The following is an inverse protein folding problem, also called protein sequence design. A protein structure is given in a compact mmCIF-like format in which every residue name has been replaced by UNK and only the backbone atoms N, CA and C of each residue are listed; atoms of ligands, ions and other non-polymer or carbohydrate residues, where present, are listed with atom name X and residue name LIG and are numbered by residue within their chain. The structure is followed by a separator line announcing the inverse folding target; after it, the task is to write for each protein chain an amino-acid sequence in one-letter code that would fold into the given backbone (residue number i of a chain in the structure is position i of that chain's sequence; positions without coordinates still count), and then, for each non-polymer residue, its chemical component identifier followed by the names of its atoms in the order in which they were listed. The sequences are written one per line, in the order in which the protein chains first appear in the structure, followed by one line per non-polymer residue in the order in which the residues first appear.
data_IF_183511090255
#
_entry.id   IF_183511090255
#
_cell.length_a   1.000
_cell.length_b   1.000
_cell.length_c   1.000
_cell.angle_alpha   90.00
_cell.angle_beta   90.00
_cell.angle_gamma   90.00
#
_symmetry.space_group_name_H-M   'P 1'
#
loop_
_entity.id
_entity.type
_entity.pdbx_description
1 polymer ?
#
# COMPACT_ATOMS: atom_id res chain seq x y z
N UNK A 1 -132.46 -16.56 -57.62
CA UNK A 1 -133.78 -16.81 -57.23
C UNK A 1 -133.93 -17.29 -55.75
N UNK A 2 -133.77 -16.82 -55.17
CA UNK A 2 -134.15 -16.65 -53.28
C UNK A 2 -135.05 -15.54 -53.01
N UNK A 3 -136.19 -15.03 -53.30
CA UNK A 3 -137.37 -13.72 -53.10
C UNK A 3 -137.02 -14.03 -51.64
N UNK A 4 -136.35 -13.11 -50.51
CA UNK A 4 -136.56 -12.46 -49.32
C UNK A 4 -138.36 -12.53 -48.98
N UNK A 5 -138.56 -13.81 -48.70
CA UNK A 5 -139.95 -13.31 -48.72
C UNK A 5 -140.13 -12.58 -47.06
N UNK A 6 -139.12 -12.50 -46.27
CA UNK A 6 -139.20 -11.92 -44.72
C UNK A 6 -139.18 -10.39 -45.27
N UNK A 7 -138.40 -9.91 -46.63
CA UNK A 7 -138.15 -8.64 -46.99
C UNK A 7 -139.47 -8.33 -47.56
N UNK A 8 -139.92 -8.88 -48.37
CA UNK A 8 -141.01 -8.85 -49.51
C UNK A 8 -142.52 -8.83 -48.56
N UNK A 9 -142.94 -9.58 -47.23
CA UNK A 9 -143.84 -9.61 -46.12
C UNK A 9 -143.55 -7.89 -45.32
N UNK A 10 -141.95 -7.87 -45.12
CA UNK A 10 -142.13 -6.08 -44.72
C UNK A 10 -141.87 -5.15 -45.32
N UNK A 11 -141.79 -4.98 -46.69
CA UNK A 11 -142.27 -3.86 -47.53
C UNK A 11 -143.68 -3.86 -47.87
N UNK A 12 -144.25 -5.14 -48.13
CA UNK A 12 -145.82 -5.69 -48.52
C UNK A 12 -146.71 -4.71 -46.55
N UNK A 13 -146.44 -5.36 -45.32
CA UNK A 13 -146.32 -5.14 -44.27
C UNK A 13 -146.31 -3.53 -43.94
N UNK A 14 -145.24 -3.16 -44.25
CA UNK A 14 -145.29 -1.54 -43.86
C UNK A 14 -145.75 -0.42 -45.61
N UNK A 15 -146.39 -1.24 -46.37
CA UNK A 15 -146.84 -0.50 -47.45
C UNK A 15 -148.44 -1.13 -47.25
N UNK A 16 -148.93 -1.71 -46.74
CA UNK A 16 -150.55 -2.07 -46.32
C UNK A 16 -151.17 -1.24 -44.91
N UNK A 17 -150.15 -1.25 -44.47
CA UNK A 17 -150.22 -0.25 -43.00
C UNK A 17 -149.35 0.84 -42.66
N UNK A 18 -149.28 1.24 -43.78
CA UNK A 18 -149.50 2.99 -44.03
C UNK A 18 -150.91 2.90 -44.32
N UNK A 19 -151.30 3.25 -43.10
CA UNK A 19 -152.93 4.64 -42.56
C UNK A 19 -152.26 5.40 -43.01
N UNK A 20 -152.40 5.88 -44.20
CA UNK A 20 -152.95 6.93 -44.66
C UNK A 20 -153.86 7.47 -43.35
N UNK A 21 -153.24 8.23 -42.87
CA UNK A 21 -154.17 9.76 -42.42
C UNK A 21 -154.95 10.61 -43.07
N UNK A 22 -156.45 10.24 -42.87
CA UNK A 22 -156.96 10.69 -43.57
C UNK A 22 -156.77 12.43 -43.94
N UNK A 23 -157.06 13.00 -45.45
CA UNK A 23 -156.48 14.72 -45.42
C UNK A 23 -157.53 15.01 -44.64
N UNK A 24 -156.88 15.70 -43.57
CA UNK A 24 -158.12 16.32 -42.30
C UNK A 24 -158.81 17.27 -43.01
N UNK A 25 -160.07 17.11 -43.47
CA UNK A 25 -160.40 18.39 -43.69
C UNK A 25 -161.01 19.05 -42.72
N UNK A 26 -160.24 20.33 -43.37
CA UNK A 26 -160.13 21.86 -41.79
C UNK A 26 -161.09 22.72 -41.58
N UNK A 27 -162.44 22.34 -41.49
CA UNK A 27 -163.56 22.69 -41.98
C UNK A 27 -164.73 22.20 -40.63
N UNK A 28 -164.38 21.63 -39.83
CA UNK A 28 -165.38 21.69 -38.81
C UNK A 28 -164.95 20.94 -37.35
N UNK A 29 -163.65 21.59 -36.90
CA UNK A 29 -163.43 21.13 -35.59
C UNK A 29 -163.60 22.43 -34.63
N UNK A 30 -164.07 22.42 -33.47
CA UNK A 30 -164.27 23.81 -32.40
C UNK A 30 -163.10 24.15 -31.44
N UNK A 31 -162.50 24.92 -31.57
CA UNK A 31 -161.66 25.43 -30.73
C UNK A 31 -161.30 24.59 -29.50
N UNK A 32 -161.67 24.04 -28.99
CA UNK A 32 -161.41 23.37 -27.83
C UNK A 32 -160.33 22.22 -28.31
N UNK A 33 -160.39 21.74 -29.45
CA UNK A 33 -159.67 20.36 -30.39
C UNK A 33 -158.88 20.62 -30.35
N UNK A 34 -158.92 21.76 -30.97
CA UNK A 34 -157.12 22.57 -31.75
C UNK A 34 -156.31 22.82 -30.28
N UNK A 35 -156.99 23.66 -29.45
CA UNK A 35 -156.19 23.81 -28.24
C UNK A 35 -155.37 22.31 -27.42
N UNK A 36 -156.16 20.78 -27.65
CA UNK A 36 -155.76 19.89 -26.63
C UNK A 36 -154.68 19.08 -27.82
N UNK A 37 -155.18 19.45 -29.05
CA UNK A 37 -153.79 18.54 -29.95
C UNK A 37 -152.40 19.44 -29.78
N UNK A 38 -152.75 21.28 -29.51
CA UNK A 38 -151.43 21.72 -29.19
C UNK A 38 -151.07 21.63 -27.51
N UNK A 39 -152.06 21.25 -27.05
CA UNK A 39 -151.15 20.51 -25.85
C UNK A 39 -150.88 19.27 -26.12
N UNK A 40 -151.31 18.51 -26.49
CA UNK A 40 -150.56 16.91 -27.04
C UNK A 40 -148.79 17.06 -27.23
N UNK A 41 -148.76 17.81 -28.55
CA UNK A 41 -148.42 18.61 -29.09
C UNK A 41 -146.91 18.87 -28.34
N UNK A 42 -147.16 20.08 -27.53
CA UNK A 42 -146.39 20.76 -26.24
C UNK A 42 -146.28 19.70 -25.44
N UNK A 43 -146.74 18.77 -24.74
CA UNK A 43 -146.59 17.82 -23.97
C UNK A 43 -145.52 16.77 -24.57
N UNK A 44 -145.59 16.13 -25.79
CA UNK A 44 -144.62 15.60 -26.26
C UNK A 44 -143.65 16.15 -26.09
N UNK A 45 -143.95 17.62 -27.19
CA UNK A 45 -142.32 18.32 -27.49
C UNK A 45 -141.81 18.37 -25.76
N UNK A 46 -142.51 18.83 -24.70
CA UNK A 46 -141.73 18.96 -23.30
C UNK A 46 -141.05 18.04 -22.91
N UNK A 47 -141.67 16.26 -23.11
CA UNK A 47 -141.00 15.13 -22.76
C UNK A 47 -139.94 14.69 -23.59
N UNK A 48 -139.84 15.50 -24.32
CA UNK A 48 -138.97 14.94 -25.56
C UNK A 48 -137.63 15.88 -25.33
N UNK A 49 -138.14 17.02 -24.66
CA UNK A 49 -136.90 17.85 -23.87
C UNK A 49 -136.44 17.46 -22.74
N UNK A 50 -137.13 16.82 -22.05
CA UNK A 50 -137.09 16.45 -20.64
C UNK A 50 -136.04 15.04 -20.53
N UNK A 51 -136.32 14.36 -21.94
CA UNK A 51 -135.44 13.10 -22.18
C UNK A 51 -133.81 13.36 -22.64
N UNK A 52 -133.99 14.52 -23.65
CA UNK A 52 -132.68 15.41 -24.08
C UNK A 52 -131.95 16.14 -22.97
N UNK A 53 -132.56 16.14 -21.59
CA UNK A 53 -131.84 17.30 -20.96
C UNK A 53 -131.41 15.73 -20.00
N UNK A 54 -131.90 14.81 -19.68
CA UNK A 54 -131.58 13.43 -18.96
C UNK A 54 -130.11 13.34 -19.60
N UNK A 55 -130.53 13.14 -21.02
CA UNK A 55 -129.62 12.23 -21.81
C UNK A 55 -128.63 13.36 -21.81
N UNK A 56 -128.42 14.65 -21.99
CA UNK A 56 -126.94 15.42 -21.88
C UNK A 56 -126.58 15.46 -20.63
N UNK A 57 -127.45 15.26 -19.46
CA UNK A 57 -127.50 15.14 -18.38
C UNK A 57 -126.39 14.13 -17.41
N UNK A 58 -126.54 12.62 -18.04
CA UNK A 58 -126.45 11.75 -18.36
C UNK A 58 -124.75 11.68 -18.67
N UNK A 59 -124.44 12.29 -20.21
CA UNK A 59 -123.80 12.74 -20.74
C UNK A 59 -122.46 13.68 -20.14
N UNK A 60 -123.16 14.43 -19.29
CA UNK A 60 -122.18 15.62 -18.75
C UNK A 60 -121.84 14.94 -17.25
N UNK A 61 -122.34 13.67 -16.66
CA UNK A 61 -121.78 13.49 -15.61
C UNK A 61 -120.84 12.13 -16.00
N UNK A 62 -121.02 11.52 -17.22
CA UNK A 62 -120.03 10.26 -17.54
C UNK A 62 -118.48 11.33 -17.91
N UNK A 63 -118.50 12.62 -18.48
CA UNK A 63 -117.52 13.41 -19.12
C UNK A 63 -117.13 13.55 -17.78
N UNK A 64 -117.46 14.11 -17.08
CA UNK A 64 -117.23 14.62 -15.71
C UNK A 64 -116.28 13.81 -15.23
N UNK A 65 -117.16 12.20 -14.44
CA UNK A 65 -116.57 11.35 -14.34
C UNK A 65 -115.23 10.75 -14.76
N UNK A 66 -115.19 10.92 -16.24
CA UNK A 66 -113.73 10.54 -16.95
C UNK A 66 -112.41 11.52 -16.67
N UNK A 67 -112.95 12.96 -16.99
CA UNK A 67 -112.30 14.51 -16.68
C UNK A 67 -111.69 13.21 -14.87
N UNK A 68 -112.23 13.89 -14.09
CA UNK A 68 -111.79 13.19 -12.76
C UNK A 68 -110.49 12.22 -12.95
N UNK A 69 -111.17 11.26 -13.61
CA UNK A 69 -110.13 10.11 -13.78
C UNK A 69 -109.04 10.34 -14.28
N UNK A 70 -108.98 11.25 -15.17
CA UNK A 70 -107.94 11.46 -15.97
C UNK A 70 -106.60 12.57 -14.91
N UNK A 71 -107.64 12.92 -14.40
CA UNK A 71 -106.61 14.30 -13.81
C UNK A 71 -106.16 13.51 -12.61
N UNK A 72 -106.91 12.36 -11.63
CA UNK A 72 -106.36 11.36 -11.20
C UNK A 72 -105.35 10.47 -11.48
N UNK A 73 -105.55 10.02 -12.88
CA UNK A 73 -104.34 9.36 -13.84
C UNK A 73 -102.65 9.92 -14.03
N UNK A 74 -103.53 11.47 -14.07
CA UNK A 74 -102.40 12.42 -14.17
C UNK A 74 -101.90 12.68 -12.78
N UNK A 75 -102.15 12.76 -11.75
CA UNK A 75 -101.92 13.12 -10.74
C UNK A 75 -100.62 11.50 -10.48
N UNK A 76 -100.89 10.51 -10.36
CA UNK A 76 -100.53 9.21 -10.28
C UNK A 76 -99.36 9.36 -10.96
N UNK A 77 -99.50 9.64 -12.42
CA UNK A 77 -98.03 9.58 -12.97
C UNK A 77 -96.93 10.59 -12.76
N UNK A 78 -97.24 11.92 -12.10
CA UNK A 78 -96.57 12.85 -12.01
C UNK A 78 -95.96 12.56 -10.48
N UNK A 79 -96.49 11.74 -9.43
CA UNK A 79 -96.18 11.10 -8.18
C UNK A 79 -94.99 9.85 -8.83
N UNK A 80 -95.57 8.81 -9.40
CA UNK A 80 -94.33 8.19 -10.17
C UNK A 80 -93.14 8.85 -10.92
N UNK A 81 -93.75 9.56 -11.50
CA UNK A 81 -91.92 10.57 -11.83
C UNK A 81 -91.25 10.74 -11.19
N UNK A 82 -91.78 11.41 -9.99
CA UNK A 82 -90.80 11.85 -8.93
C UNK A 82 -90.36 10.98 -8.04
N UNK A 83 -91.33 9.81 -8.10
CA UNK A 83 -90.29 8.51 -7.19
C UNK A 83 -89.65 8.06 -7.88
N UNK A 84 -89.31 7.79 -9.76
CA UNK A 84 -88.63 7.19 -10.65
C UNK A 84 -87.28 8.15 -10.24
N UNK A 85 -87.30 9.58 -10.10
CA UNK A 85 -86.23 10.68 -10.75
C UNK A 85 -85.69 10.12 -8.77
N UNK A 86 -86.85 10.67 -7.83
CA UNK A 86 -85.95 9.96 -6.38
C UNK A 86 -84.87 8.57 -6.94
N UNK A 87 -85.47 8.19 -7.26
CA UNK A 87 -84.73 6.51 -7.50
C UNK A 87 -83.67 6.27 -8.15
N UNK A 88 -82.93 7.39 -9.31
CA UNK A 88 -82.34 7.06 -10.15
C UNK A 88 -81.41 8.15 -9.67
N UNK A 89 -81.74 9.31 -8.59
CA UNK A 89 -80.69 10.25 -7.69
C UNK A 89 -80.09 9.56 -6.94
N UNK A 90 -80.98 8.56 -6.41
CA UNK A 90 -80.26 7.66 -5.01
C UNK A 90 -79.55 6.55 -5.88
N UNK A 91 -79.65 5.99 -6.83
CA UNK A 91 -78.60 4.57 -7.56
C UNK A 91 -77.37 5.21 -8.37
N UNK A 92 -77.98 6.81 -8.62
CA UNK A 92 -76.62 7.60 -9.09
C UNK A 92 -75.56 7.76 -8.09
N UNK A 93 -76.08 8.02 -6.59
CA UNK A 93 -75.38 8.23 -5.33
C UNK A 93 -74.92 6.92 -5.11
N UNK A 94 -75.29 6.00 -5.46
CA UNK A 94 -74.96 4.93 -5.05
C UNK A 94 -73.78 4.43 -5.73
N UNK A 95 -73.64 4.57 -6.76
CA UNK A 95 -73.01 4.08 -7.78
C UNK A 95 -71.72 4.72 -7.97
N UNK A 96 -71.85 5.87 -7.54
CA UNK A 96 -71.05 7.05 -7.58
C UNK A 96 -69.99 6.78 -5.92
N UNK A 97 -70.75 6.60 -5.08
CA UNK A 97 -69.71 6.14 -3.94
C UNK A 97 -68.75 4.60 -4.03
N UNK A 98 -69.80 3.55 -4.56
CA UNK A 98 -69.00 2.39 -4.73
C UNK A 98 -67.85 2.44 -5.63
N UNK A 99 -68.08 3.48 -6.50
CA UNK A 99 -66.64 3.45 -7.68
C UNK A 99 -65.48 4.19 -6.75
N UNK A 100 -66.23 5.38 -6.08
CA UNK A 100 -64.75 6.24 -5.46
C UNK A 100 -64.37 5.29 -4.12
N UNK A 101 -65.14 4.28 -3.21
CA UNK A 101 -64.29 3.67 -2.59
C UNK A 101 -63.54 2.41 -3.61
N UNK A 102 -64.04 1.86 -4.52
CA UNK A 102 -62.98 1.25 -5.68
C UNK A 102 -62.00 1.74 -6.25
N UNK A 103 -62.06 3.18 -6.55
CA UNK A 103 -60.57 4.00 -6.52
C UNK A 103 -59.81 3.87 -5.54
N UNK A 104 -60.28 4.63 -4.22
CA UNK A 104 -59.52 4.48 -3.17
C UNK A 104 -58.39 3.21 -2.78
N UNK A 105 -59.94 2.07 -2.50
CA UNK A 105 -59.04 0.67 -2.75
C UNK A 105 -57.92 0.20 -3.81
N UNK A 106 -58.13 0.66 -4.87
CA UNK A 106 -57.17 0.64 -5.93
C UNK A 106 -55.90 1.24 -5.34
N UNK A 107 -55.80 2.02 -5.15
CA UNK A 107 -54.77 3.44 -5.20
C UNK A 107 -53.78 2.76 -3.69
N UNK A 108 -54.69 2.73 -2.58
CA UNK A 108 -54.59 2.11 -0.93
C UNK A 108 -53.71 0.60 -1.68
N UNK A 109 -54.05 -0.33 -2.81
CA UNK A 109 -53.59 -0.99 -2.76
C UNK A 109 -52.06 -1.24 -3.57
N UNK A 110 -52.11 -0.07 -4.85
CA UNK A 110 -50.32 0.10 -5.28
C UNK A 110 -49.74 1.19 -4.05
N UNK A 111 -50.53 1.79 -3.00
CA UNK A 111 -49.63 2.10 -2.30
C UNK A 111 -48.83 0.99 -1.34
N UNK A 112 -49.40 0.20 -1.07
CA UNK A 112 -49.11 -1.13 -0.38
C UNK A 112 -48.08 -2.25 -1.04
N UNK A 113 -48.66 -2.19 -2.48
CA UNK A 113 -47.87 -2.85 -3.26
C UNK A 113 -46.05 -2.57 -3.76
N UNK A 114 -46.15 -0.89 -3.37
CA UNK A 114 -44.48 -0.14 -3.30
C UNK A 114 -44.46 -0.19 -2.16
N UNK A 115 -44.77 -0.62 -1.25
CA UNK A 115 -44.35 -0.44 0.15
C UNK A 115 -43.67 -1.85 0.62
N UNK A 116 -44.36 -2.98 -0.06
CA UNK A 116 -43.97 -4.73 -0.24
C UNK A 116 -42.56 -4.42 -1.01
N UNK A 117 -42.70 -3.83 -2.21
CA UNK A 117 -40.93 -4.21 -2.86
C UNK A 117 -39.97 -2.84 -2.26
N UNK A 118 -40.34 -2.10 -1.47
CA UNK A 118 -39.07 -1.48 -1.00
C UNK A 118 -38.69 -3.03 0.29
N UNK A 119 -39.71 -2.78 1.01
CA UNK A 119 -39.22 -3.95 1.94
C UNK A 119 -38.32 -5.67 1.50
N UNK A 120 -38.71 -5.64 0.61
CA UNK A 120 -38.56 -7.01 -0.29
C UNK A 120 -36.99 -6.38 -0.27
N UNK A 121 -36.43 -5.66 -1.03
CA UNK A 121 -35.38 -5.12 -1.75
C UNK A 121 -34.47 -4.54 -0.26
N UNK A 122 -35.14 -4.39 0.70
CA UNK A 122 -34.35 -3.91 2.39
C UNK A 122 -34.14 -5.28 2.92
N UNK A 123 -35.21 -5.98 2.72
CA UNK A 123 -34.72 -7.41 3.34
C UNK A 123 -33.80 -8.10 2.44
N UNK A 124 -33.34 -8.19 1.24
CA UNK A 124 -32.82 -8.65 0.76
C UNK A 124 -31.18 -8.39 0.72
N UNK A 125 -30.95 -6.63 0.85
CA UNK A 125 -29.79 -6.59 1.62
C UNK A 125 -29.02 -6.59 2.66
N UNK A 126 -30.13 -6.73 3.62
CA UNK A 126 -29.91 -7.09 5.06
C UNK A 126 -29.35 -8.51 5.20
N UNK A 127 -29.90 -9.35 4.49
CA UNK A 127 -29.75 -10.77 4.27
C UNK A 127 -28.12 -11.27 3.86
N UNK A 128 -28.12 -10.09 2.10
CA UNK A 128 -26.41 -10.66 2.44
C UNK A 128 -25.43 -9.99 3.14
N UNK A 129 -25.74 -9.11 3.87
CA UNK A 129 -25.16 -8.30 4.93
C UNK A 129 -24.31 -9.20 6.02
N UNK A 130 -25.97 -9.96 6.43
CA UNK A 130 -25.99 -11.20 7.61
C UNK A 130 -24.77 -12.49 6.80
N UNK A 131 -25.53 -12.51 5.79
CA UNK A 131 -24.21 -13.79 5.17
C UNK A 131 -22.84 -13.62 4.54
N UNK A 132 -22.24 -12.22 4.61
CA UNK A 132 -20.69 -11.55 4.58
C UNK A 132 -20.50 -11.96 5.87
N UNK A 133 -21.44 -10.93 7.00
CA UNK A 133 -20.63 -10.89 8.10
C UNK A 133 -20.72 -12.88 8.96
N UNK A 134 -21.23 -13.72 8.56
CA UNK A 134 -21.42 -14.89 8.90
C UNK A 134 -20.15 -15.59 8.14
N UNK A 135 -19.75 -15.34 7.39
CA UNK A 135 -18.86 -15.91 6.72
C UNK A 135 -17.52 -15.29 6.93
N UNK A 136 -17.62 -13.94 7.54
CA UNK A 136 -16.08 -13.16 8.64
C UNK A 136 -16.10 -14.18 9.63
N UNK A 137 -17.72 -14.59 10.45
CA UNK A 137 -17.27 -15.11 11.97
C UNK A 137 -17.19 -16.33 11.51
N UNK A 138 -17.33 -17.24 10.54
CA UNK A 138 -17.07 -18.62 10.31
C UNK A 138 -15.07 -18.88 9.94
N UNK A 139 -14.32 -18.08 9.71
CA UNK A 139 -13.52 -17.59 9.35
C UNK A 139 -12.37 -17.62 10.67
N UNK A 140 -13.04 -16.63 11.73
CA UNK A 140 -12.14 -15.90 12.47
C UNK A 140 -12.89 -17.50 13.54
N UNK A 141 -13.54 -17.84 13.76
CA UNK A 141 -14.25 -19.01 14.70
C UNK A 141 -13.06 -19.99 14.83
N UNK A 142 -12.17 -20.52 13.59
CA UNK A 142 -11.19 -21.53 13.83
C UNK A 142 -9.83 -20.46 14.83
N UNK A 143 -9.55 -19.36 14.78
CA UNK A 143 -8.64 -19.00 15.29
C UNK A 143 -9.07 -18.65 16.90
N UNK A 144 -10.72 -18.24 17.49
CA UNK A 144 -10.66 -18.39 18.75
C UNK A 144 -10.63 -19.40 18.92
N UNK A 145 -11.28 -20.98 18.58
CA UNK A 145 -11.41 -21.97 18.91
C UNK A 145 -9.65 -22.68 19.11
N UNK A 146 -9.20 -22.43 18.08
CA UNK A 146 -7.18 -22.60 18.73
C UNK A 146 -6.63 -21.76 20.10
N UNK A 147 -7.82 -20.53 20.00
CA UNK A 147 -7.00 -19.22 21.09
C UNK A 147 -7.66 -19.65 22.58
N UNK A 148 -8.88 -20.24 22.85
CA UNK A 148 -10.06 -21.09 23.64
C UNK A 148 -8.49 -22.12 24.37
N UNK A 149 -8.16 -23.41 22.90
CA UNK A 149 -7.09 -24.40 23.35
C UNK A 149 -6.01 -23.74 24.07
N UNK A 150 -4.97 -22.86 23.37
CA UNK A 150 -4.35 -22.18 23.80
C UNK A 150 -4.84 -21.43 25.56
N UNK A 151 -5.19 -20.86 25.85
CA UNK A 151 -5.89 -20.76 27.22
C UNK A 151 -5.79 -21.88 28.18
N UNK A 152 -6.78 -22.88 27.66
CA UNK A 152 -6.73 -23.88 28.29
C UNK A 152 -5.69 -24.90 28.32
N UNK A 153 -4.44 -24.76 27.33
CA UNK A 153 -3.30 -25.04 28.32
C UNK A 153 -2.29 -24.61 28.47
N UNK A 154 -2.76 -23.49 29.01
CA UNK A 154 -1.72 -22.13 29.60
C UNK A 154 -2.79 -21.89 31.14
N UNK A 155 -1.73 -22.33 32.14
CA UNK A 155 -2.23 -21.74 33.09
C UNK A 155 -2.01 -20.51 33.88
N UNK A 156 -1.66 -19.60 33.18
CA UNK A 156 -0.95 -18.29 33.33
C UNK A 156 -1.64 -17.27 32.83
N UNK A 157 -2.71 -17.81 32.16
CA UNK A 157 -3.36 -16.35 31.15
C UNK A 157 -5.11 -16.42 31.77
N UNK A 158 -5.54 -15.79 32.37
CA UNK A 158 -7.05 -15.51 32.81
C UNK A 158 -7.81 -15.59 31.45
N UNK A 159 -7.76 -14.25 30.60
CA UNK A 159 -8.60 -14.06 29.19
C UNK A 159 -6.79 -13.89 28.28
N UNK A 160 -8.26 -14.31 27.01
CA UNK A 160 -7.28 -14.45 25.53
C UNK A 160 -6.82 -12.88 25.09
N UNK A 161 -7.36 -11.93 25.96
CA UNK A 161 -6.86 -10.29 25.81
C UNK A 161 -4.90 -10.49 26.82
N UNK A 162 -5.22 -11.46 27.54
CA UNK A 162 -4.11 -11.34 28.35
C UNK A 162 -2.83 -11.86 27.48
N UNK A 163 -3.15 -12.73 26.69
CA UNK A 163 -2.13 -13.61 25.79
C UNK A 163 -1.86 -12.25 24.73
N UNK A 164 -2.32 -11.76 24.29
CA UNK A 164 -2.11 -10.98 23.19
C UNK A 164 -1.56 -9.42 23.54
N UNK A 165 -1.89 -9.34 24.45
CA UNK A 165 -0.74 -8.56 25.45
C UNK A 165 -0.29 -8.37 25.98
N UNK A 166 0.75 -9.88 26.29
CA UNK A 166 1.69 -10.48 26.50
C UNK A 166 2.70 -10.36 24.91
N UNK A 167 1.93 -11.18 24.02
CA UNK A 167 2.60 -11.06 22.71
C UNK A 167 2.57 -9.80 22.16
N UNK A 168 1.88 -8.95 22.30
CA UNK A 168 2.09 -7.24 21.76
C UNK A 168 3.25 -6.54 22.46
N UNK A 169 3.61 -7.40 23.82
CA UNK A 169 4.97 -6.64 24.92
C UNK A 169 6.48 -7.61 24.11
N UNK A 170 6.34 -8.51 24.18
CA UNK A 170 7.09 -9.18 23.77
C UNK A 170 7.69 -9.04 22.60
N UNK A 171 6.43 -9.15 21.44
CA UNK A 171 6.84 -7.88 20.23
C UNK A 171 7.76 -7.20 19.66
N UNK A 172 7.13 -6.01 20.42
CA UNK A 172 7.78 -4.64 20.60
C UNK A 172 9.50 -4.80 21.18
N UNK A 173 9.26 -5.79 23.01
CA UNK A 173 10.12 -5.88 23.30
C UNK A 173 11.59 -6.63 22.54
N UNK A 174 10.81 -7.87 21.47
CA UNK A 174 12.17 -7.99 20.36
C UNK A 174 12.45 -7.49 19.16
N UNK A 175 11.50 -6.29 18.88
CA UNK A 175 11.79 -4.93 17.96
C UNK A 175 13.11 -4.41 18.35
N UNK A 176 12.87 -3.87 19.59
CA UNK A 176 13.55 -3.08 20.72
C UNK A 176 15.21 -3.58 20.74
N UNK A 177 14.76 -5.31 20.76
CA UNK A 177 16.00 -5.91 21.19
C UNK A 177 17.35 -5.97 20.00
N UNK A 178 16.26 -6.11 18.39
CA UNK A 178 16.97 -6.47 17.34
C UNK A 178 17.78 -5.21 17.20
N UNK A 179 16.78 -3.90 17.33
CA UNK A 179 17.43 -2.41 16.86
C UNK A 179 18.65 -2.30 17.65
N UNK A 180 18.50 -2.23 19.04
CA UNK A 180 19.86 -2.47 19.78
C UNK A 180 20.88 -3.20 19.30
N UNK A 181 20.53 -4.29 18.90
CA UNK A 181 22.09 -4.99 18.60
C UNK A 181 22.31 -4.97 17.52
N UNK A 182 21.93 -4.25 16.57
CA UNK A 182 22.23 -3.91 15.22
C UNK A 182 23.02 -2.94 15.58
N UNK A 183 22.26 -1.68 16.27
CA UNK A 183 23.62 -0.48 16.48
C UNK A 183 24.69 -0.85 17.39
N UNK A 184 24.76 -2.06 18.05
CA UNK A 184 25.97 -2.32 18.69
C UNK A 184 27.08 -2.90 18.06
N UNK A 185 26.36 -3.88 16.97
CA UNK A 185 27.35 -4.34 15.86
C UNK A 185 27.91 -3.39 14.86
N UNK A 186 27.07 -2.17 14.45
CA UNK A 186 27.46 -0.79 13.57
C UNK A 186 28.67 -0.60 14.64
N UNK A 187 28.66 0.05 16.10
CA UNK A 187 29.60 0.26 16.62
C UNK A 187 31.11 -0.88 16.65
N UNK A 188 30.50 -1.83 17.01
CA UNK A 188 31.36 -2.73 17.06
C UNK A 188 32.31 -2.97 16.01
N UNK A 189 31.72 -2.83 14.75
CA UNK A 189 32.54 -2.57 13.23
C UNK A 189 33.35 -1.79 12.86
N UNK A 190 32.65 -0.64 13.48
CA UNK A 190 33.67 0.92 13.57
C UNK A 190 34.73 0.66 14.11
N UNK A 191 34.26 0.59 15.51
CA UNK A 191 35.87 0.00 16.84
C UNK A 191 37.33 -0.68 16.12
N UNK A 192 36.48 -2.31 15.70
CA UNK A 192 37.53 -2.71 14.80
C UNK A 192 38.21 -2.32 13.34
N UNK A 193 37.54 -1.14 12.91
CA UNK A 193 37.86 -0.94 11.71
C UNK A 193 39.01 0.04 12.31
N UNK A 194 38.71 0.54 13.53
CA UNK A 194 39.86 1.96 14.04
C UNK A 194 40.81 0.80 14.60
N UNK A 195 40.43 -0.35 15.15
CA UNK A 195 42.05 -0.83 15.17
C UNK A 195 42.57 -1.63 14.58
N UNK A 196 41.94 -1.92 13.23
CA UNK A 196 43.06 -2.37 12.00
C UNK A 196 43.45 -1.09 11.22
N UNK A 197 43.31 -0.16 11.74
CA UNK A 197 44.01 1.41 10.84
C UNK A 197 45.07 1.49 11.91
N UNK A 198 44.98 1.78 12.96
CA UNK A 198 45.72 1.69 14.23
C UNK A 198 47.13 0.62 14.21
N UNK A 199 46.46 -0.81 14.33
CA UNK A 199 47.56 -1.57 13.79
C UNK A 199 48.83 -1.34 12.15
N UNK A 200 47.78 -1.15 11.73
CA UNK A 200 48.72 -0.99 10.36
C UNK A 200 49.71 0.62 10.20
N UNK A 201 48.70 1.72 11.08
CA UNK A 201 49.98 2.40 11.48
C UNK A 201 51.23 2.22 12.15
N UNK A 202 50.93 1.21 13.75
CA UNK A 202 52.23 0.97 14.16
C UNK A 202 52.89 0.06 13.56
N UNK A 203 52.51 -0.92 12.52
CA UNK A 203 53.27 -1.65 12.05
C UNK A 203 54.19 -0.87 10.85
N UNK A 204 53.67 0.54 10.18
CA UNK A 204 54.58 1.08 9.39
C UNK A 204 55.80 1.75 10.14
N UNK A 205 55.34 2.35 11.50
CA UNK A 205 56.48 3.08 12.60
C UNK A 205 57.41 1.91 12.84
N UNK A 206 57.17 0.68 12.97
CA UNK A 206 57.74 -0.15 13.47
C UNK A 206 58.74 -0.55 12.36
N UNK A 207 58.36 -0.50 10.52
CA UNK A 207 59.03 -0.64 9.81
C UNK A 207 60.10 -0.02 9.21
N UNK A 208 59.56 1.79 9.87
CA UNK A 208 60.16 2.48 9.64
C UNK A 208 61.51 2.41 10.05
N UNK A 209 61.41 2.50 11.69
CA UNK A 209 62.29 2.10 12.65
C UNK A 209 63.41 1.14 12.99
N UNK A 210 62.70 -0.23 12.02
CA UNK A 210 63.71 -1.27 11.88
C UNK A 210 64.55 -0.92 10.34
N UNK A 211 64.01 0.15 9.29
CA UNK A 211 65.11 0.52 8.17
C UNK A 211 65.89 1.43 8.55
N UNK A 212 65.70 2.00 9.64
CA UNK A 212 66.79 3.58 9.96
C UNK A 212 67.78 2.79 11.13
N UNK A 213 67.45 1.25 11.80
CA UNK A 213 68.07 0.58 12.54
C UNK A 213 68.92 -0.41 11.62
N UNK A 214 68.54 -0.48 10.68
CA UNK A 214 69.27 -1.57 9.45
C UNK A 214 70.66 -0.29 8.79
N UNK A 215 70.11 0.62 8.92
CA UNK A 215 71.08 1.75 8.29
C UNK A 215 72.08 2.24 9.09
N UNK A 216 71.70 2.20 10.37
CA UNK A 216 72.73 3.16 11.27
C UNK A 216 73.26 1.47 11.66
N UNK A 217 72.75 0.23 11.75
CA UNK A 217 73.51 -1.32 11.53
C UNK A 217 74.87 -1.11 11.05
N UNK A 218 74.37 -0.47 9.20
CA UNK A 218 75.41 -0.70 8.29
C UNK A 218 76.71 0.33 8.20
N UNK A 219 76.23 1.65 8.89
CA UNK A 219 77.36 2.60 9.41
C UNK A 219 77.96 2.25 10.46
N UNK A 220 77.92 1.36 11.38
CA UNK A 220 78.70 1.13 12.27
C UNK A 220 79.37 -0.11 11.83
N UNK A 221 79.06 -0.92 10.71
CA UNK A 221 79.65 -1.97 10.37
C UNK A 221 80.82 -1.40 9.37
N UNK A 222 80.71 -0.60 9.20
CA UNK A 222 81.53 0.35 7.89
C UNK A 222 82.91 1.08 8.75
N UNK A 223 82.48 1.59 9.62
CA UNK A 223 83.21 2.41 10.51
C UNK A 223 83.77 1.56 11.29
N UNK A 224 83.60 -0.16 11.97
CA UNK A 224 84.26 -0.97 12.85
C UNK A 224 85.55 -1.26 11.84
N UNK A 225 84.97 -1.56 10.41
CA UNK A 225 85.67 -2.22 9.32
C UNK A 225 86.73 -1.03 8.68
N UNK A 226 86.38 0.02 8.89
CA UNK A 226 87.86 0.93 8.69
C UNK A 226 88.47 1.14 10.11
N UNK A 227 87.81 1.41 11.07
CA UNK A 227 89.05 1.01 12.43
C UNK A 227 89.61 -0.31 12.24
N UNK A 228 89.35 -1.20 12.08
CA UNK A 228 90.31 -2.39 12.08
C UNK A 228 91.03 -2.56 10.95
N UNK A 229 91.07 -1.71 9.55
CA UNK A 229 92.18 -1.36 8.72
C UNK A 229 93.28 -0.08 9.18
N UNK A 230 92.83 0.91 9.55
CA UNK A 230 93.10 1.50 10.52
C UNK A 230 94.37 1.21 11.63
N UNK A 231 94.08 0.51 12.94
CA UNK A 231 94.65 -0.30 13.76
C UNK A 231 95.55 -1.47 13.16
N UNK A 232 95.49 -2.20 11.80
CA UNK A 232 96.35 -2.98 11.29
C UNK A 232 97.54 -2.38 10.70
N UNK A 233 97.31 -1.04 9.70
CA UNK A 233 98.12 -0.16 9.31
C UNK A 233 99.02 0.12 10.95
N UNK A 234 98.42 0.68 11.46
CA UNK A 234 99.24 1.19 12.58
C UNK A 234 100.37 -0.06 13.40
N UNK A 235 99.55 -0.93 13.59
CA UNK A 235 100.38 -1.88 14.39
C UNK A 235 101.63 -2.53 13.02
N UNK A 236 101.26 -2.35 12.41
CA UNK A 236 102.23 -2.86 11.24
C UNK A 236 103.16 -1.51 11.32
N UNK A 237 103.29 -0.22 11.41
CA UNK A 237 103.79 1.00 11.53
C UNK A 237 104.75 0.60 12.58
N UNK A 238 104.25 0.15 14.29
CA UNK A 238 104.75 0.33 15.39
C UNK A 238 105.94 -0.82 14.98
N UNK A 239 105.41 -2.10 14.41
CA UNK A 239 106.42 -3.14 14.27
C UNK A 239 107.26 -2.92 13.59
N UNK A 240 107.68 -2.65 12.87
CA UNK A 240 108.42 -1.78 11.22
C UNK A 240 109.20 -0.76 12.43
N UNK A 241 108.59 0.36 13.12
CA UNK A 241 109.62 1.16 13.91
C UNK A 241 110.15 0.30 15.18
N UNK A 242 109.50 -0.62 15.75
CA UNK A 242 110.19 -1.41 16.87
C UNK A 242 111.51 -2.42 15.81
N UNK A 243 111.46 -2.60 15.01
CA UNK A 243 112.54 -3.36 14.40
C UNK A 243 113.64 -2.52 13.98
N UNK A 244 113.32 -1.52 13.19
CA UNK A 244 114.10 -0.25 13.19
C UNK A 244 114.60 0.10 14.21
N UNK A 245 114.44 0.08 15.57
CA UNK A 245 114.65 0.40 16.55
C UNK A 245 116.12 -0.29 17.38
N UNK A 246 115.49 -1.64 17.10
CA UNK A 246 115.95 -2.72 17.92
C UNK A 246 117.70 -3.14 16.87
N UNK A 247 117.10 -3.01 15.20
CA UNK A 247 117.87 -3.10 14.60
C UNK A 247 119.44 -1.84 14.82
N UNK A 248 119.12 -0.73 14.89
CA UNK A 248 119.80 0.63 15.47
C UNK A 248 120.64 0.14 16.91
N UNK A 249 119.49 -0.28 17.64
CA UNK A 249 120.49 -0.49 19.06
C UNK A 249 121.44 -2.00 18.75
N UNK A 250 121.31 -2.85 18.04
CA UNK A 250 122.50 -3.72 17.46
C UNK A 250 123.28 -3.26 17.11
N UNK A 251 122.93 -2.57 15.73
CA UNK A 251 124.83 -1.73 15.24
C UNK A 251 125.31 -0.71 16.21
N UNK A 252 124.68 -0.34 17.09
CA UNK A 252 125.27 0.85 17.87
C UNK A 252 126.05 0.37 19.07
N UNK A 253 125.80 -1.23 19.77
CA UNK A 253 126.43 -1.91 20.20
C UNK A 253 127.56 -2.51 19.77
N UNK A 254 127.61 -3.23 18.48
CA UNK A 254 128.46 -3.83 17.71
C UNK A 254 129.22 -2.60 17.29
N UNK A 255 129.14 -1.50 17.27
CA UNK A 255 130.01 -0.48 16.84
C UNK A 255 131.07 0.14 18.10
N UNK A 256 130.02 -0.37 19.30
CA UNK A 256 130.62 0.11 20.31
C UNK A 256 131.82 -0.97 20.72
N UNK A 257 131.16 -2.25 20.60
CA UNK A 257 132.35 -3.39 20.49
C UNK A 257 133.69 -3.18 19.78
N UNK A 258 133.38 -2.65 18.69
CA UNK A 258 134.47 -3.08 17.47
C UNK A 258 135.34 -1.51 17.88
N UNK A 259 135.01 -0.53 18.48
CA UNK A 259 135.56 0.64 18.95
C UNK A 259 136.08 0.71 20.14
N UNK A 260 135.84 -0.36 21.33
CA UNK A 260 136.42 -0.42 22.35
C UNK A 260 137.80 -1.75 22.06
N UNK A 261 137.14 -2.64 20.72
CA UNK A 261 138.52 -3.28 20.51
C UNK A 261 139.83 -2.26 19.98
N UNK A 262 139.78 -1.47 18.88
CA UNK A 262 140.61 -0.57 18.73
C UNK A 262 141.33 0.31 19.32
N UNK A 263 140.31 0.70 20.19
CA UNK A 263 140.89 1.72 21.49
C UNK A 263 141.84 0.67 22.18
N UNK A 264 141.82 -0.69 22.44
CA UNK A 264 142.17 -1.11 23.68
C UNK A 264 143.39 -2.32 22.51
N UNK A 265 143.76 -2.18 21.24
CA UNK A 265 144.75 -2.34 20.31
C UNK A 265 145.76 -0.99 20.97
N UNK A 266 145.13 0.39 20.78
CA UNK A 266 145.33 1.20 20.50
C UNK A 266 146.27 1.87 22.23
N UNK A 267 146.06 0.90 23.05
CA UNK A 267 146.51 0.78 24.55
C UNK A 267 145.48 2.66 24.79
N UNK A 268 144.19 2.77 24.62
CA UNK A 268 143.63 4.13 24.75
C UNK A 268 142.57 3.49 25.55
N UNK A 269 141.80 4.21 26.52
CA UNK A 269 140.71 4.08 27.26
C UNK A 269 139.01 4.65 26.30
N UNK A 270 138.28 3.80 26.50
CA UNK A 270 137.17 4.46 25.30
C UNK A 270 136.29 4.57 26.20
N UNK A 271 136.15 6.26 25.60
CA UNK A 271 135.03 7.48 26.90
C UNK A 271 134.28 8.20 26.13
N UNK A 272 134.14 7.48 24.19
CA UNK A 272 133.40 7.98 23.33
C UNK A 272 131.93 7.39 23.03
N UNK A 273 130.82 8.35 23.81
CA UNK A 273 129.10 8.01 23.24
C UNK A 273 128.19 7.79 22.34
N UNK A 274 128.67 8.48 21.23
CA UNK A 274 128.37 8.97 20.36
C UNK A 274 128.52 7.52 18.75
N UNK A 275 127.54 7.04 18.28
CA UNK A 275 127.70 5.71 17.68
C UNK A 275 128.74 6.19 16.49
N UNK A 276 127.89 7.51 16.04
CA UNK A 276 128.93 7.66 14.37
C UNK A 276 130.41 8.38 14.84
N UNK A 277 130.76 8.73 15.75
CA UNK A 277 132.28 9.35 15.71
C UNK A 277 133.07 7.54 16.37
N UNK A 278 132.60 6.87 16.95
CA UNK A 278 132.64 5.70 17.48
C UNK A 278 133.44 4.60 15.72
N UNK A 279 132.33 4.74 14.70
CA UNK A 279 132.76 4.46 14.07
C UNK A 279 133.32 5.21 13.13
N UNK A 280 133.51 6.12 13.09
CA UNK A 280 134.79 7.06 11.82
C UNK A 280 136.10 6.71 12.51
N UNK A 281 136.66 6.32 13.91
CA UNK A 281 137.34 6.10 14.38
C UNK A 281 137.77 4.60 13.93
N UNK A 282 136.82 3.57 14.23
CA UNK A 282 137.19 2.65 13.50
C UNK A 282 137.36 2.34 11.94
N UNK A 283 136.79 3.01 11.18
CA UNK A 283 137.42 3.14 9.84
C UNK A 283 138.51 3.56 9.73
N UNK A 284 139.15 4.70 10.29
CA UNK A 284 140.41 5.35 9.99
C UNK A 284 141.68 4.42 10.80
N UNK A 285 141.47 3.71 11.46
CA UNK A 285 141.91 2.82 12.34
C UNK A 285 141.99 1.14 11.06
N UNK A 286 140.78 1.20 10.57
CA UNK A 286 140.84 -0.27 9.53
C UNK A 286 141.51 0.66 8.41
N UNK A 287 141.57 1.62 7.67
CA UNK A 287 142.43 2.37 6.90
C UNK A 287 143.95 2.14 6.97
N UNK A 288 144.71 2.40 8.27
CA UNK A 288 145.70 2.19 8.43
C UNK A 288 146.31 1.05 8.47
N UNK A 289 145.24 -0.08 8.85
CA UNK A 289 145.47 -1.45 9.25
C UNK A 289 145.53 -2.11 7.27
N UNK A 290 144.89 -1.43 6.58
CA UNK A 290 144.93 -1.87 5.22
C UNK A 290 146.29 -1.23 4.52
N UNK A 291 146.73 -0.12 4.70
CA UNK A 291 147.53 0.46 4.18
C UNK A 291 149.03 -0.03 4.61
N UNK A 292 148.90 -0.68 6.07
CA UNK A 292 150.11 -1.13 6.31
C UNK A 292 149.81 -2.47 5.43
N UNK A 293 149.00 -3.31 5.72
CA UNK A 293 148.72 -4.84 4.98
C UNK A 293 149.27 -4.47 3.28
N UNK A 294 148.79 -3.41 2.80
CA UNK A 294 149.23 -3.09 1.23
C UNK A 294 150.89 -2.93 1.31
N UNK A 295 151.64 -1.88 2.09
CA UNK A 295 152.56 -1.87 2.49
C UNK A 295 153.48 -3.68 2.82
N UNK A 296 153.21 -3.93 3.20
CA UNK A 296 153.51 -5.41 3.37
C UNK A 296 153.61 -6.25 2.33
N UNK A 297 152.65 -6.25 1.33
CA UNK A 297 152.40 -6.77 0.12
C UNK A 297 153.37 -6.32 -1.35
N UNK A 298 153.80 -5.33 -1.06
CA UNK A 298 154.82 -4.24 -1.71
C UNK A 298 156.03 -4.34 -1.21
N UNK A 299 155.78 -5.20 0.20
CA UNK A 299 157.50 -5.88 0.25
C UNK A 299 157.76 -7.32 -0.42
N UNK A 300 156.93 -8.08 0.17
CA UNK A 300 157.07 -9.49 -0.70
C UNK A 300 157.24 -9.17 -1.98
N UNK A 301 156.72 -8.52 -2.71
CA UNK A 301 156.97 -8.70 -4.55
C UNK A 301 158.28 -7.82 -4.32
N UNK A 302 159.05 -6.77 -3.72
CA UNK A 302 160.35 -6.89 -3.86
C UNK A 302 161.22 -7.73 -3.05
N UNK A 303 160.71 -8.92 -2.40
CA UNK A 303 161.50 -10.04 -2.27
C UNK A 303 161.78 -11.27 -2.80
N UNK A 304 160.69 -11.38 -4.05
CA UNK A 304 160.36 -12.14 -4.98
C UNK A 304 161.68 -12.01 -6.08
N UNK A 305 162.28 -10.89 -6.33
CA UNK A 305 163.16 -10.34 -7.83
C UNK A 305 164.47 -11.20 -7.35
N UNK A 306 165.37 -11.46 -6.11
CA UNK A 306 166.58 -11.56 -5.93
C UNK A 306 167.30 -12.70 -5.85
N UNK A 307 165.98 -14.11 -6.57
CA UNK A 307 167.03 -15.39 -6.85
C UNK A 307 166.70 -16.11 -7.87
N UNK A 308 167.68 -16.08 -8.87
CA UNK A 308 167.44 -16.95 -10.22
C UNK A 308 168.44 -17.86 -9.88
N UNK A 309 168.33 -19.33 -9.99
CA UNK A 309 169.03 -20.42 -10.02
C UNK A 309 169.73 -20.74 -11.51
N UNK A 310 170.72 -21.12 -12.01
CA UNK A 310 170.84 -22.05 -13.60
C UNK A 310 171.10 -22.76 -12.89
N UNK A 311 170.66 -24.33 -13.87
CA UNK A 311 171.01 -25.08 -15.09
C UNK A 311 170.22 -26.16 -15.61
N UNK A 312 170.47 -26.60 -16.75
CA UNK A 312 169.92 -27.68 -17.43
C UNK A 312 168.78 -26.75 -18.54
#
# INVERSE_FOLDING_TARGET
MSVDLEEYFKTTFEDTLVVKMPEREDDHLTPATRLLEKRREMAEVDQALLAQKEEFQMKMESLQQRREELERKECDLKEQLLKFDHFLKENDSKKARALKKADEERDSKKQKDKEIEKLKVEKGKLEKDKSKLQEKLDRFKIYHTYMEKVLEAGEEFGEMRDIIARYDTLTATHEDLLEQDQKNQEVIEIERQNLMKYIEEKDNEILSCNNQLSGLQTQLDTAQSEAVKWESAWTHIKNTAATKTLTLGRIKMAARNLYQLVKRHQKQSAEEEETHEQLAQIQMFLFDLKDIVQELKRSDTFVSSAYVPSSS
#
